data_IF_698629305787
#
_entry.id   IF_698629305787
#
_cell.length_a   1.000
_cell.length_b   1.000
_cell.length_c   1.000
_cell.angle_alpha   90.00
_cell.angle_beta   90.00
_cell.angle_gamma   90.00
#
_symmetry.space_group_name_H-M   'P 1'
#
loop_
_entity.id
_entity.type
_entity.pdbx_description
1 polymer ?
#
# COMPACT_ATOMS: atom_id res chain seq x y z
N UNK A 1 -51.64 -14.22 -66.15
CA UNK A 1 -52.09 -14.52 -64.80
C UNK A 1 -51.26 -13.99 -63.82
N UNK A 2 -52.09 -13.43 -62.88
CA UNK A 2 -51.76 -12.84 -61.37
C UNK A 2 -51.11 -13.85 -60.72
N UNK A 3 -49.74 -14.14 -59.78
CA UNK A 3 -50.08 -13.63 -58.50
C UNK A 3 -49.52 -13.04 -57.48
N UNK A 4 -50.21 -11.71 -56.79
CA UNK A 4 -49.57 -10.98 -55.60
C UNK A 4 -48.25 -11.51 -54.69
N UNK A 5 -47.61 -10.67 -54.12
CA UNK A 5 -47.27 -11.10 -52.92
C UNK A 5 -47.04 -9.52 -52.08
N UNK A 6 -47.85 -9.10 -51.22
CA UNK A 6 -48.01 -8.18 -49.99
C UNK A 6 -46.14 -8.04 -49.59
N UNK A 7 -45.96 -7.15 -49.13
CA UNK A 7 -44.44 -6.79 -48.36
C UNK A 7 -45.10 -6.85 -46.48
N UNK A 8 -44.33 -8.01 -45.94
CA UNK A 8 -44.63 -8.02 -44.71
C UNK A 8 -44.20 -6.85 -43.98
N UNK A 9 -44.86 -6.19 -42.81
CA UNK A 9 -44.26 -5.54 -41.55
C UNK A 9 -42.87 -5.92 -40.97
N UNK A 10 -41.83 -5.75 -41.56
CA UNK A 10 -40.70 -5.92 -40.37
C UNK A 10 -39.91 -4.70 -40.00
N UNK A 11 -39.80 -4.14 -40.83
CA UNK A 11 -38.82 -2.74 -40.06
C UNK A 11 -39.65 -2.09 -39.26
N UNK A 12 -40.09 -2.02 -38.71
CA UNK A 12 -41.08 -1.42 -37.44
C UNK A 12 -40.61 -1.90 -36.01
N UNK A 13 -40.80 -3.22 -36.27
CA UNK A 13 -40.62 -4.40 -35.15
C UNK A 13 -38.54 -4.06 -34.83
N UNK A 14 -37.81 -4.45 -35.69
CA UNK A 14 -36.46 -4.34 -35.14
C UNK A 14 -35.96 -3.17 -34.69
N UNK A 15 -36.46 -1.74 -35.45
CA UNK A 15 -35.96 -0.59 -33.88
C UNK A 15 -36.95 -0.38 -33.08
N UNK A 16 -38.12 -0.80 -33.07
CA UNK A 16 -38.51 -0.84 -31.61
C UNK A 16 -37.69 -1.98 -30.73
N UNK A 17 -37.59 -3.41 -31.00
CA UNK A 17 -36.67 -4.17 -30.19
C UNK A 17 -35.22 -3.34 -29.84
N UNK A 18 -34.67 -3.20 -30.85
CA UNK A 18 -33.30 -2.54 -30.58
C UNK A 18 -33.68 -1.41 -29.47
N UNK A 19 -34.27 -0.36 -29.64
CA UNK A 19 -34.55 0.43 -28.58
C UNK A 19 -35.24 0.28 -27.32
N UNK A 20 -35.64 -0.78 -27.34
CA UNK A 20 -36.09 -1.43 -26.01
C UNK A 20 -34.77 -2.28 -25.34
N UNK A 21 -34.46 -2.93 -25.92
CA UNK A 21 -33.06 -3.64 -25.50
C UNK A 21 -31.51 -2.35 -24.73
N UNK A 22 -31.43 -1.70 -25.90
CA UNK A 22 -30.48 -0.31 -25.20
C UNK A 22 -31.22 0.40 -23.89
N UNK A 23 -32.62 0.55 -23.76
CA UNK A 23 -33.29 1.14 -22.53
C UNK A 23 -32.84 0.02 -21.47
N UNK A 24 -33.06 -1.05 -22.06
CA UNK A 24 -33.41 -2.01 -20.43
C UNK A 24 -32.18 -2.39 -20.13
N UNK A 25 -30.73 -2.05 -21.13
CA UNK A 25 -29.70 -2.08 -20.31
C UNK A 25 -28.91 -1.04 -19.80
N UNK A 26 -29.46 -0.08 -20.07
CA UNK A 26 -29.27 1.45 -19.38
C UNK A 26 -30.02 1.29 -17.98
N UNK A 27 -30.97 0.78 -18.40
CA UNK A 27 -31.70 0.44 -17.06
C UNK A 27 -31.25 -0.60 -15.73
N UNK A 28 -31.01 -1.63 -16.48
CA UNK A 28 -30.32 -2.90 -15.56
C UNK A 28 -28.70 -2.28 -15.48
N UNK A 29 -27.96 -1.39 -15.95
CA UNK A 29 -26.47 -0.65 -15.65
C UNK A 29 -27.17 0.68 -14.57
N UNK A 30 -28.30 0.87 -14.22
CA UNK A 30 -28.70 2.29 -13.24
C UNK A 30 -29.39 1.14 -12.29
N UNK A 31 -29.73 -0.01 -12.29
CA UNK A 31 -30.14 -0.71 -11.63
C UNK A 31 -28.49 -1.59 -10.93
N UNK A 32 -27.50 -1.73 -11.57
CA UNK A 32 -26.62 -2.41 -11.25
C UNK A 32 -25.33 -1.28 -10.43
N UNK A 33 -25.46 -0.15 -10.75
CA UNK A 33 -25.08 1.18 -10.17
C UNK A 33 -25.77 1.81 -8.84
N UNK A 34 -27.37 1.31 -8.79
CA UNK A 34 -28.21 1.51 -7.39
C UNK A 34 -27.59 0.72 -6.69
N UNK A 35 -27.78 -0.70 -7.22
CA UNK A 35 -27.30 -1.81 -6.29
C UNK A 35 -25.89 -1.93 -5.58
N UNK A 36 -25.23 -1.69 -6.49
CA UNK A 36 -23.63 -1.28 -5.82
C UNK A 36 -23.48 -0.01 -5.15
N UNK A 37 -24.08 0.93 -5.03
CA UNK A 37 -24.57 2.42 -3.65
C UNK A 37 -25.27 2.01 -2.92
N UNK A 38 -26.10 0.75 -2.76
CA UNK A 38 -27.02 0.25 -2.11
C UNK A 38 -26.22 -1.07 -1.10
N UNK A 39 -25.19 -1.98 -1.73
CA UNK A 39 -24.62 -2.55 -1.01
C UNK A 39 -23.71 -1.58 0.01
N UNK A 40 -24.25 -1.27 0.96
CA UNK A 40 -23.52 -0.66 1.98
C UNK A 40 -22.76 -2.48 2.50
N UNK A 41 -21.85 -2.42 2.45
CA UNK A 41 -21.14 -3.54 3.15
C UNK A 41 -21.82 -3.83 4.62
N UNK A 42 -21.69 -4.66 5.61
CA UNK A 42 -21.84 -4.46 6.88
C UNK A 42 -20.22 -4.17 7.60
N UNK A 43 -19.89 -2.42 7.56
CA UNK A 43 -18.77 -2.16 7.26
C UNK A 43 -18.51 -1.00 6.47
N UNK A 44 -20.18 -0.22 5.65
CA UNK A 44 -19.95 0.86 5.49
C UNK A 44 -19.32 1.36 6.92
N UNK A 45 -18.47 2.67 6.24
CA UNK A 45 -17.65 3.10 7.00
C UNK A 45 -17.90 3.73 8.43
N UNK A 46 -18.57 3.45 8.72
CA UNK A 46 -18.23 4.55 10.43
C UNK A 46 -16.74 5.11 10.27
N UNK A 47 -16.39 5.93 9.00
CA UNK A 47 -16.18 7.13 10.07
C UNK A 47 -15.97 7.26 11.34
N UNK A 48 -15.23 7.36 12.27
CA UNK A 48 -15.68 8.20 13.30
C UNK A 48 -15.94 9.46 12.40
N UNK A 49 -16.98 10.12 12.20
CA UNK A 49 -17.32 11.16 11.24
C UNK A 49 -16.93 12.77 11.40
N UNK A 50 -16.23 12.60 12.72
CA UNK A 50 -16.14 13.81 13.60
C UNK A 50 -14.48 14.21 13.84
N UNK A 51 -14.10 12.76 13.88
CA UNK A 51 -12.46 12.42 14.38
C UNK A 51 -11.70 13.18 13.76
N UNK A 52 -10.75 14.31 14.29
CA UNK A 52 -9.45 14.77 13.34
C UNK A 52 -8.34 14.09 13.35
N UNK A 53 -7.76 13.89 11.89
CA UNK A 53 -6.57 13.42 11.57
C UNK A 53 -5.71 13.73 11.42
N UNK A 54 -4.74 13.59 11.74
CA UNK A 54 -2.84 14.86 11.72
C UNK A 54 -2.18 12.90 10.89
N UNK A 55 -1.66 13.54 9.91
CA UNK A 55 -0.98 12.58 8.83
C UNK A 55 0.66 13.37 8.68
N UNK A 56 1.43 13.15 9.45
CA UNK A 56 2.93 13.24 10.12
C UNK A 56 3.87 12.63 8.83
N UNK A 57 4.37 13.67 8.06
CA UNK A 57 5.28 12.73 7.07
C UNK A 57 6.50 13.26 7.58
N UNK A 58 7.11 12.16 7.91
CA UNK A 58 8.81 12.27 9.13
C UNK A 58 9.78 11.85 7.54
N UNK A 59 10.45 13.16 7.62
CA UNK A 59 11.25 13.17 6.56
C UNK A 59 11.03 13.45 4.98
N UNK A 60 9.66 14.81 5.45
CA UNK A 60 9.42 15.49 4.32
C UNK A 60 10.03 16.01 3.16
N UNK A 61 11.42 16.85 3.34
CA UNK A 61 12.66 17.53 2.44
C UNK A 61 13.03 16.41 1.90
N UNK A 62 12.48 14.85 2.20
CA UNK A 62 13.61 13.51 0.98
C UNK A 62 12.68 13.76 -0.31
N UNK A 63 13.82 12.72 -1.11
CA UNK A 63 13.12 12.68 -2.34
C UNK A 63 11.96 11.24 -2.26
N UNK A 64 11.85 10.37 -1.38
CA UNK A 64 10.42 9.69 -1.52
C UNK A 64 9.02 10.37 -1.21
N UNK A 65 9.36 11.69 0.18
CA UNK A 65 8.49 12.29 0.15
C UNK A 65 7.68 13.31 -0.76
N UNK A 66 8.65 13.95 -1.93
CA UNK A 66 8.38 14.48 -3.32
C UNK A 66 7.64 14.21 -4.35
N UNK A 67 8.42 12.65 -4.37
CA UNK A 67 7.90 11.68 -5.56
C UNK A 67 6.92 11.05 -5.48
N UNK A 68 6.82 10.47 -4.01
CA UNK A 68 5.67 9.56 -3.92
C UNK A 68 4.65 9.89 -2.73
N UNK A 69 5.26 10.13 -1.79
CA UNK A 69 4.33 10.39 -0.68
C UNK A 69 3.36 11.78 -0.82
N UNK A 70 3.89 12.88 -1.14
CA UNK A 70 2.66 13.75 -1.49
C UNK A 70 1.49 13.58 -2.50
N UNK A 71 2.52 13.22 -3.71
CA UNK A 71 1.52 12.72 -4.64
C UNK A 71 0.82 11.94 -4.62
N UNK A 72 0.87 10.94 -3.87
CA UNK A 72 -0.09 10.04 -2.68
C UNK A 72 -1.36 10.54 -2.23
N UNK A 73 -0.68 11.60 -1.23
CA UNK A 73 -1.51 12.20 -0.57
C UNK A 73 -3.09 13.39 -1.09
N UNK A 74 -2.30 13.85 -2.33
CA UNK A 74 -3.15 14.26 -2.89
C UNK A 74 -4.13 13.73 -3.65
N UNK A 75 -3.78 12.57 -4.32
CA UNK A 75 -4.90 11.63 -5.24
C UNK A 75 -5.80 11.06 -3.97
N UNK A 76 -5.68 10.45 -2.68
CA UNK A 76 -6.43 10.08 -1.82
C UNK A 76 -7.11 11.40 -1.41
N UNK A 77 -6.53 12.77 -1.24
CA UNK A 77 -7.60 14.01 -0.85
C UNK A 77 -7.94 14.37 -2.33
N UNK A 78 -7.46 14.15 -3.48
CA UNK A 78 -9.01 14.38 -4.61
C UNK A 78 -9.89 13.82 -4.67
N UNK A 79 -9.73 12.22 -4.31
CA UNK A 79 -10.76 11.28 -4.87
C UNK A 79 -11.52 11.42 -3.49
N UNK A 80 -11.40 12.23 -2.55
CA UNK A 80 -12.41 12.27 -1.19
C UNK A 80 -11.85 10.67 -0.56
N UNK A 81 -11.08 10.48 -0.34
CA UNK A 81 -10.43 9.16 0.46
C UNK A 81 -10.27 9.12 1.74
N UNK A 82 -10.21 10.28 2.66
CA UNK A 82 -9.88 10.79 3.50
C UNK A 82 -10.58 11.35 4.57
N UNK A 83 -10.64 11.10 5.80
CA UNK A 83 -11.81 11.81 6.88
C UNK A 83 -12.08 13.42 6.24
N UNK A 84 -13.11 14.25 6.67
CA UNK A 84 -12.77 15.97 5.95
C UNK A 84 -11.99 16.78 7.17
N UNK A 85 -12.13 15.91 8.52
CA UNK A 85 -11.37 16.50 9.43
C UNK A 85 -9.19 16.24 9.30
N UNK A 86 -8.92 16.27 8.15
CA UNK A 86 -7.38 15.93 8.03
C UNK A 86 -6.58 16.50 7.59
N UNK A 87 -5.76 16.63 8.46
CA UNK A 87 -4.04 17.88 8.51
C UNK A 87 -2.90 17.23 8.10
N UNK A 88 -2.08 17.39 7.49
CA UNK A 88 -0.62 16.99 6.88
C UNK A 88 0.27 17.39 7.73
N UNK A 89 1.54 17.10 8.79
CA UNK A 89 2.33 17.48 9.00
C UNK A 89 3.47 17.25 7.98
N UNK A 90 4.25 18.23 7.66
CA UNK A 90 5.94 17.88 7.36
C UNK A 90 6.70 18.05 8.11
N UNK A 91 7.79 16.88 8.78
CA UNK A 91 8.65 17.35 9.53
C UNK A 91 10.36 16.73 9.00
N UNK A 92 11.24 18.18 8.98
CA UNK A 92 12.81 17.47 8.69
C UNK A 92 13.37 18.61 9.11
N UNK A 93 14.63 18.14 9.07
CA UNK A 93 15.88 19.32 9.97
C UNK A 93 16.19 20.39 8.81
N UNK A 94 15.42 20.55 7.23
CA UNK A 94 15.65 21.52 6.29
C UNK A 94 15.06 22.23 6.84
N UNK A 95 14.89 23.97 6.71
CA UNK A 95 14.39 25.06 7.00
C UNK A 95 13.08 25.30 5.72
N UNK A 96 12.41 24.87 5.39
CA UNK A 96 11.35 24.94 4.59
C UNK A 96 10.22 25.84 4.65
N UNK A 97 9.45 26.55 3.88
CA UNK A 97 7.93 26.89 4.16
C UNK A 97 7.25 25.46 3.11
N UNK A 98 5.92 26.01 3.15
CA UNK A 98 4.94 25.26 2.59
C UNK A 98 4.91 25.37 1.30
N UNK A 99 5.13 26.53 0.77
CA UNK A 99 5.75 26.94 -0.44
C UNK A 99 6.23 26.08 -1.12
N UNK A 100 7.86 26.21 -0.81
CA UNK A 100 9.39 25.72 -1.03
C UNK A 100 8.77 24.36 -0.81
N UNK A 101 8.07 23.72 -0.29
CA UNK A 101 7.54 22.24 -0.29
C UNK A 101 6.95 21.70 -1.77
N UNK A 102 5.78 22.74 -1.86
CA UNK A 102 4.42 22.62 -3.02
C UNK A 102 5.40 22.34 -4.46
N UNK A 103 6.29 23.69 -4.49
CA UNK A 103 7.40 23.56 -5.67
C UNK A 103 8.02 22.43 -5.61
N UNK A 104 8.37 21.77 -4.78
CA UNK A 104 9.37 20.65 -4.95
C UNK A 104 8.21 19.86 -5.39
N UNK A 105 7.40 19.84 -4.93
CA UNK A 105 6.57 18.64 -5.55
C UNK A 105 5.56 18.87 -6.68
N UNK A 106 5.24 19.63 -7.00
CA UNK A 106 4.48 20.54 -8.32
C UNK A 106 5.44 19.37 -9.59
N UNK A 107 6.37 18.99 -10.00
CA UNK A 107 6.79 18.18 -10.82
C UNK A 107 6.15 16.71 -10.58
N UNK A 108 5.79 16.04 -9.62
CA UNK A 108 5.22 14.99 -9.36
C UNK A 108 4.04 14.91 -8.98
N UNK A 109 3.43 16.05 -8.93
CA UNK A 109 1.98 16.27 -8.22
C UNK A 109 0.91 16.78 -9.94
N UNK A 110 0.49 15.50 -10.52
CA UNK A 110 -0.57 15.82 -11.69
C UNK A 110 -2.00 16.14 -10.93
N UNK A 111 -2.12 17.30 -11.72
CA UNK A 111 -3.70 18.01 -11.18
C UNK A 111 -3.92 18.55 -12.64
N UNK A 112 -5.33 18.21 -12.89
CA UNK A 112 -6.12 18.92 -14.47
C UNK A 112 -6.56 20.13 -14.24
N UNK A 113 -6.38 21.03 -15.15
CA UNK A 113 -7.04 22.45 -14.57
C UNK A 113 -8.52 22.42 -13.98
N UNK A 114 -9.47 22.05 -14.05
CA UNK A 114 -10.44 21.77 -13.27
C UNK A 114 -9.88 21.26 -11.84
N UNK A 115 -8.84 20.69 -11.29
CA UNK A 115 -8.30 20.22 -10.09
C UNK A 115 -7.93 21.11 -9.39
N UNK A 116 -7.76 22.69 -9.66
CA UNK A 116 -6.32 23.41 -9.35
C UNK A 116 -7.07 23.83 -8.04
N UNK A 117 -8.36 24.28 -7.69
CA UNK A 117 -8.97 24.79 -6.72
C UNK A 117 -8.86 24.13 -5.65
N UNK A 118 -8.73 22.54 -5.75
CA UNK A 118 -8.98 21.82 -5.01
C UNK A 118 -7.33 21.53 -4.56
N UNK A 119 -6.25 21.52 -5.44
CA UNK A 119 -5.39 21.74 -4.89
C UNK A 119 -4.61 22.61 -4.01
N UNK A 120 -5.30 23.82 -4.79
CA UNK A 120 -4.97 25.18 -3.27
C UNK A 120 -5.44 24.09 -2.15
N UNK A 121 -6.49 23.93 -2.06
CA UNK A 121 -7.04 23.40 -0.53
C UNK A 121 -6.33 22.61 0.19
N UNK A 122 -5.39 21.63 -0.45
CA UNK A 122 -4.71 20.42 -0.59
C UNK A 122 -3.60 21.40 0.58
N UNK A 123 -3.12 21.91 -0.28
CA UNK A 123 -1.70 22.84 0.20
C UNK A 123 -2.06 24.11 1.83
N UNK A 124 -3.18 24.36 1.85
CA UNK A 124 -3.95 24.84 2.67
C UNK A 124 -3.62 24.74 4.12
N UNK A 125 -4.18 22.88 3.74
CA UNK A 125 -4.09 22.04 5.04
C UNK A 125 -2.76 21.21 5.04
N UNK A 126 -1.89 22.02 4.43
CA UNK A 126 -0.77 21.09 4.83
C UNK A 126 0.24 22.08 5.70
N UNK A 127 1.35 21.86 6.83
CA UNK A 127 1.49 22.37 7.80
C UNK A 127 3.40 21.79 7.71
N UNK A 128 4.32 22.56 8.08
CA UNK A 128 5.67 22.11 8.33
C UNK A 128 6.36 22.50 10.08
N UNK A 129 6.94 21.53 9.90
CA UNK A 129 7.78 21.53 11.70
C UNK A 129 8.59 21.53 10.97
N UNK A 130 9.92 22.61 11.77
CA UNK A 130 11.52 22.50 11.63
C UNK A 130 11.72 21.52 12.34
N UNK A 131 12.88 20.16 12.99
CA UNK A 131 13.30 19.91 13.78
C UNK A 131 14.19 18.65 13.44
N UNK A 132 15.69 18.28 14.36
CA UNK A 132 16.07 17.13 14.83
C UNK A 132 15.07 16.07 14.17
N UNK A 133 15.98 14.76 14.52
CA UNK A 133 15.74 13.61 14.51
C UNK A 133 15.64 12.94 15.81
N UNK A 134 16.58 13.28 16.70
CA UNK A 134 17.26 13.44 18.06
C UNK A 134 17.22 13.85 18.97
N UNK A 135 16.72 14.84 19.12
CA UNK A 135 16.07 15.83 19.89
C UNK A 135 14.85 15.94 20.43
N UNK A 136 15.05 15.79 21.88
CA UNK A 136 13.42 15.31 22.39
C UNK A 136 12.41 16.85 22.55
N UNK A 137 13.06 17.32 22.35
CA UNK A 137 12.32 19.14 22.69
C UNK A 137 11.92 19.72 21.33
N UNK A 138 12.47 19.05 20.16
CA UNK A 138 11.77 18.95 18.85
C UNK A 138 10.72 18.40 18.76
N UNK A 139 10.38 17.20 18.99
CA UNK A 139 9.28 16.36 19.23
C UNK A 139 8.15 16.96 20.08
N UNK A 140 8.62 17.37 21.44
CA UNK A 140 7.65 18.34 22.28
C UNK A 140 7.22 19.32 21.32
N UNK A 141 7.68 20.00 20.29
CA UNK A 141 7.31 21.22 19.70
C UNK A 141 6.53 20.59 18.63
N UNK A 142 6.84 19.45 17.97
CA UNK A 142 6.30 18.85 17.06
C UNK A 142 4.31 18.34 17.51
N UNK A 143 4.64 17.81 19.02
CA UNK A 143 3.11 17.83 19.54
C UNK A 143 2.58 19.15 19.97
N UNK A 144 2.96 19.82 19.90
CA UNK A 144 2.31 21.76 20.48
C UNK A 144 1.90 21.86 19.03
N UNK A 145 2.16 21.62 18.06
CA UNK A 145 1.80 22.53 17.01
C UNK A 145 0.87 20.76 16.47
N UNK A 146 1.04 19.96 16.41
CA UNK A 146 0.20 18.81 16.10
C UNK A 146 -1.32 18.83 16.70
N UNK A 147 -1.75 19.37 18.32
CA UNK A 147 -2.37 19.59 19.21
C UNK A 147 -2.61 21.00 19.13
N UNK A 148 -2.02 22.08 17.92
CA UNK A 148 -3.09 22.96 17.90
C UNK A 148 -3.82 23.07 16.53
N UNK A 149 -3.20 22.69 15.95
CA UNK A 149 -4.03 22.45 14.69
C UNK A 149 -5.19 21.09 14.10
N UNK A 150 -4.92 20.11 15.12
CA UNK A 150 -5.73 18.79 14.66
C UNK A 150 -6.05 18.52 16.66
N UNK A 151 -6.35 19.23 17.62
CA UNK A 151 -6.72 19.02 18.63
C UNK A 151 -6.26 17.77 19.41
N UNK A 152 -6.59 17.46 20.76
CA UNK A 152 -6.26 16.61 21.74
C UNK A 152 -6.20 15.10 21.18
N UNK A 153 -7.61 15.09 20.35
CA UNK A 153 -8.24 13.88 20.41
C UNK A 153 -8.16 13.22 18.67
N UNK A 154 -7.19 14.15 18.06
CA UNK A 154 -6.94 13.49 16.68
C UNK A 154 -6.28 12.19 16.25
N UNK A 155 -6.43 11.33 16.12
CA UNK A 155 -5.86 10.37 15.30
C UNK A 155 -4.44 10.60 14.73
N UNK A 156 -3.64 10.06 15.21
CA UNK A 156 -2.19 10.08 14.40
C UNK A 156 -1.24 9.13 13.72
N UNK A 157 -1.18 9.56 12.04
CA UNK A 157 -0.34 8.75 11.42
C UNK A 157 0.83 9.38 11.16
N UNK A 158 2.56 8.53 11.80
CA UNK A 158 3.69 8.91 11.51
C UNK A 158 4.01 8.14 10.59
N UNK A 159 4.30 8.51 9.01
CA UNK A 159 5.11 8.07 7.77
C UNK A 159 6.69 8.29 8.25
N UNK A 160 7.07 7.43 8.15
CA UNK A 160 8.84 7.42 8.15
C UNK A 160 9.69 7.02 6.93
N UNK A 161 9.48 8.19 5.83
CA UNK A 161 10.07 8.55 4.91
C UNK A 161 11.69 8.82 5.32
N UNK A 162 12.39 7.80 6.40
CA UNK A 162 13.86 8.49 6.60
C UNK A 162 14.90 7.32 6.04
N UNK A 163 15.97 7.24 6.49
CA UNK A 163 17.09 6.37 6.28
C UNK A 163 16.75 5.66 7.69
N UNK A 164 17.13 4.22 7.78
CA UNK A 164 17.24 3.33 8.55
C UNK A 164 17.93 3.60 10.01
N UNK A 165 19.27 4.40 9.64
CA UNK A 165 19.87 5.00 11.14
C UNK A 165 19.38 5.95 11.65
N UNK A 166 18.28 6.74 11.54
CA UNK A 166 17.36 7.15 12.25
C UNK A 166 16.34 6.52 12.97
N UNK A 167 15.67 5.14 12.43
CA UNK A 167 14.45 4.90 12.95
C UNK A 167 14.73 4.53 14.41
N UNK A 168 15.21 4.35 15.15
CA UNK A 168 15.24 3.95 16.75
C UNK A 168 15.04 5.36 17.55
N UNK A 169 16.20 6.75 17.02
CA UNK A 169 15.72 7.77 18.09
C UNK A 169 14.22 8.45 17.75
N UNK A 170 14.18 8.27 16.57
CA UNK A 170 12.74 8.90 15.56
C UNK A 170 11.48 8.11 16.68
N UNK A 171 11.35 6.59 16.66
CA UNK A 171 10.31 6.00 17.27
C UNK A 171 10.45 6.30 19.00
N UNK A 172 11.51 5.93 19.13
CA UNK A 172 11.50 6.50 20.76
C UNK A 172 10.86 8.07 21.33
N UNK A 173 11.41 9.04 20.47
CA UNK A 173 10.84 10.14 20.68
C UNK A 173 9.48 10.21 20.46
N UNK A 174 9.00 9.44 19.43
CA UNK A 174 7.20 10.00 19.41
C UNK A 174 6.36 8.91 20.37
N UNK A 175 7.55 7.90 20.47
CA UNK A 175 6.47 7.13 21.73
C UNK A 175 6.50 7.63 23.17
N UNK A 176 7.74 8.73 23.31
CA UNK A 176 7.60 9.78 23.95
C UNK A 176 6.63 10.98 24.01
N UNK A 177 7.05 11.31 23.31
CA UNK A 177 6.24 12.73 22.93
C UNK A 177 4.66 13.10 22.53
N UNK A 178 4.79 12.08 21.34
CA UNK A 178 3.81 12.18 20.27
C UNK A 178 2.52 11.48 19.84
N UNK A 179 2.28 10.46 20.95
CA UNK A 179 1.39 9.66 20.86
C UNK A 179 0.41 10.47 21.11
N UNK A 180 -1.10 9.79 20.41
CA UNK A 180 -2.29 10.85 20.61
C UNK A 180 -3.02 10.51 22.50
N UNK A 181 -3.70 11.15 22.51
CA UNK A 181 -4.23 11.66 23.75
C UNK A 181 -5.20 10.57 24.23
N UNK A 182 -6.17 10.19 24.90
CA UNK A 182 -6.97 9.14 25.46
C UNK A 182 -8.24 9.43 24.48
N UNK A 183 -8.90 8.02 23.73
CA UNK A 183 -9.48 8.14 22.91
C UNK A 183 -9.15 8.35 21.77
N UNK A 184 -8.08 8.44 21.46
CA UNK A 184 -7.14 8.38 19.62
C UNK A 184 -6.07 7.08 19.67
N UNK A 185 -5.77 6.84 18.41
CA UNK A 185 -5.24 5.72 17.75
C UNK A 185 -3.90 6.70 17.33
N UNK A 186 -2.68 5.94 18.02
CA UNK A 186 -1.16 6.62 16.70
C UNK A 186 -1.21 5.59 16.38
N UNK A 187 -0.50 5.70 14.73
CA UNK A 187 -0.20 4.27 13.62
C UNK A 187 1.49 4.82 13.45
N UNK A 188 2.04 4.05 13.18
CA UNK A 188 3.20 4.54 12.52
C UNK A 188 3.73 3.25 11.37
N UNK A 189 3.94 4.21 10.17
CA UNK A 189 4.01 3.51 8.85
C UNK A 189 5.90 3.54 8.92
N UNK A 190 6.38 2.15 8.45
CA UNK A 190 7.40 2.22 8.28
C UNK A 190 8.26 1.60 7.27
N UNK A 191 9.25 2.31 6.59
CA UNK A 191 9.88 1.81 4.71
C UNK A 191 11.03 0.83 5.22
N UNK A 192 11.22 0.10 4.32
CA UNK A 192 12.32 -0.75 4.18
C UNK A 192 13.52 0.23 4.27
N UNK A 193 14.58 -0.10 4.73
CA UNK A 193 15.36 -1.89 4.81
C UNK A 193 14.86 -1.91 6.41
N UNK A 194 14.35 -3.42 6.95
CA UNK A 194 13.89 -3.73 8.36
C UNK A 194 15.46 -4.70 8.16
N UNK A 195 16.61 -3.38 8.71
CA UNK A 195 17.48 -5.08 8.92
C UNK A 195 18.46 -5.26 7.44
N UNK A 196 20.02 -5.92 7.77
CA UNK A 196 20.26 -6.49 6.78
C UNK A 196 20.54 -7.72 7.09
N UNK A 197 19.94 -8.71 7.93
CA UNK A 197 20.04 -10.29 8.24
C UNK A 197 19.05 -10.20 9.63
N UNK A 198 19.19 -11.31 9.87
CA UNK A 198 18.11 -11.99 10.98
C UNK A 198 18.16 -11.01 12.01
N UNK A 199 19.64 -10.83 12.69
CA UNK A 199 20.04 -10.42 14.15
C UNK A 199 19.52 -9.04 14.08
N UNK A 200 20.10 -7.96 12.91
CA UNK A 200 19.74 -6.99 12.51
C UNK A 200 18.03 -6.58 12.80
N UNK A 201 17.73 -7.03 11.93
CA UNK A 201 16.06 -7.13 12.02
C UNK A 201 15.49 -7.65 13.24
N UNK A 202 15.81 -8.87 13.77
CA UNK A 202 15.32 -8.76 15.38
C UNK A 202 15.12 -7.77 16.26
N UNK A 203 16.90 -7.15 16.47
CA UNK A 203 16.69 -5.82 17.07
C UNK A 203 16.27 -5.15 16.77
N UNK A 204 16.25 -4.83 15.54
CA UNK A 204 15.29 -3.45 15.44
C UNK A 204 13.65 -3.77 15.95
N UNK A 205 13.36 -4.85 15.38
CA UNK A 205 11.75 -5.59 15.98
C UNK A 205 11.55 -5.42 17.86
N UNK A 206 12.34 -6.00 18.30
CA UNK A 206 12.55 -6.01 19.50
C UNK A 206 12.57 -4.49 20.15
N UNK A 207 13.30 -3.76 19.45
CA UNK A 207 12.91 -2.44 19.55
C UNK A 207 11.57 -1.46 19.65
N UNK A 208 10.95 -1.73 18.23
CA UNK A 208 9.78 -1.60 17.85
C UNK A 208 8.54 -1.99 18.39
N UNK A 209 8.61 -3.04 19.09
CA UNK A 209 7.97 -3.94 20.22
C UNK A 209 7.83 -3.68 21.26
N UNK A 210 9.34 -2.82 22.12
CA UNK A 210 8.89 -2.43 23.37
C UNK A 210 8.06 -0.93 23.05
N UNK A 211 8.04 -0.23 22.01
CA UNK A 211 7.36 1.02 22.05
C UNK A 211 5.73 0.70 21.65
N UNK A 212 5.56 0.11 20.67
CA UNK A 212 4.39 0.04 20.08
C UNK A 212 4.28 -1.30 19.92
N UNK A 213 2.54 -1.44 19.99
CA UNK A 213 1.94 -2.99 19.82
C UNK A 213 1.38 -2.83 18.40
N UNK A 214 1.44 -4.60 17.89
CA UNK A 214 1.68 -4.60 16.93
C UNK A 214 0.38 -4.27 15.76
N UNK A 215 -0.76 -3.83 16.29
CA UNK A 215 -1.90 -2.94 15.58
C UNK A 215 -1.31 -1.72 15.20
N UNK A 216 -0.10 -1.18 16.01
CA UNK A 216 -0.05 0.10 15.78
C UNK A 216 1.25 0.70 14.55
N UNK A 217 2.05 -0.70 13.93
CA UNK A 217 3.12 -0.68 13.34
C UNK A 217 2.41 -1.55 12.11
N UNK A 218 3.20 -0.27 10.57
CA UNK A 218 2.57 -0.98 9.22
C UNK A 218 3.79 -0.66 8.49
N UNK A 219 4.44 -1.64 8.11
CA UNK A 219 5.80 -2.61 7.65
C UNK A 219 5.21 -2.14 6.12
N UNK A 220 5.81 -1.37 5.73
CA UNK A 220 5.57 -1.03 3.90
C UNK A 220 6.05 -1.91 3.25
N UNK A 221 5.86 -3.16 2.56
CA UNK A 221 6.10 -3.70 1.05
C UNK A 221 5.12 -3.36 -0.07
N UNK A 222 5.88 -2.16 -0.60
CA UNK A 222 5.14 -1.79 -1.70
C UNK A 222 4.18 -2.53 -2.80
N UNK A 223 5.03 -4.02 -2.90
CA UNK A 223 4.18 -4.90 -3.92
C UNK A 223 2.55 -4.88 -3.14
N UNK A 224 2.79 -5.27 -1.98
CA UNK A 224 1.26 -5.74 -1.69
C UNK A 224 0.43 -4.60 -1.98
N UNK A 225 0.91 -3.47 -2.43
CA UNK A 225 -0.41 -2.45 -2.76
C UNK A 225 -0.28 -2.94 -4.27
N UNK A 226 0.10 -3.67 -5.18
CA UNK A 226 0.09 -3.77 -6.41
C UNK A 226 -1.35 -4.56 -6.59
N UNK A 227 -2.34 -3.86 -7.60
CA UNK A 227 -3.76 -4.45 -7.77
C UNK A 227 -3.64 -6.24 -8.26
N UNK A 228 -2.82 -6.38 -8.95
CA UNK A 228 -2.36 -7.89 -9.35
C UNK A 228 -1.91 -8.93 -8.02
N UNK A 229 -1.44 -8.53 -7.34
CA UNK A 229 -0.68 -9.12 -6.33
C UNK A 229 -1.97 -9.47 -5.06
N UNK A 230 -2.78 -8.13 -4.83
CA UNK A 230 -3.90 -8.07 -4.03
C UNK A 230 -5.13 -9.17 -4.88
N UNK A 231 -5.04 -9.42 -6.28
CA UNK A 231 -5.83 -9.99 -7.00
C UNK A 231 -6.00 -11.35 -6.54
N UNK A 232 -4.45 -12.29 -6.64
CA UNK A 232 -3.64 -13.68 -6.10
C UNK A 232 -4.62 -13.94 -5.07
N UNK A 233 -4.93 -13.12 -4.10
CA UNK A 233 -6.40 -13.84 -3.13
C UNK A 233 -7.85 -14.11 -3.90
N UNK A 234 -8.45 -13.06 -4.47
CA UNK A 234 -8.93 -13.42 -5.32
C UNK A 234 -9.87 -14.75 -6.54
N UNK A 235 -8.32 -14.62 -7.07
CA UNK A 235 -8.11 -15.79 -8.13
C UNK A 235 -8.57 -17.24 -7.37
N UNK A 236 -7.64 -16.83 -6.44
CA UNK A 236 -7.15 -18.34 -5.94
C UNK A 236 -8.63 -19.04 -4.96
N UNK A 237 -8.97 -17.81 -4.07
CA UNK A 237 -9.78 -18.56 -2.59
C UNK A 237 -11.43 -18.30 -3.79
N UNK A 238 -11.61 -17.54 -4.06
CA UNK A 238 -12.77 -16.72 -5.45
C UNK A 238 -13.23 -17.85 -6.16
N UNK A 239 -12.28 -18.96 -6.83
CA UNK A 239 -12.79 -19.65 -7.48
C UNK A 239 -12.83 -20.59 -7.32
N UNK A 240 -13.78 -21.49 -7.77
CA UNK A 240 -13.87 -22.90 -7.36
C UNK A 240 -13.12 -23.89 -8.52
N UNK A 241 -12.77 -23.22 -9.86
CA UNK A 241 -12.18 -23.75 -10.92
C UNK A 241 -10.34 -23.88 -9.94
N UNK A 242 -9.99 -22.67 -9.37
CA UNK A 242 -9.15 -23.12 -8.92
C UNK A 242 -8.35 -23.48 -7.95
N UNK A 243 -9.36 -23.83 -7.00
CA UNK A 243 -9.30 -24.59 -5.44
C UNK A 243 -8.49 -25.96 -5.61
N UNK A 244 -9.60 -27.28 -6.54
CA UNK A 244 -9.03 -28.12 -6.73
C UNK A 244 -7.51 -28.62 -7.17
N UNK A 245 -7.29 -27.53 -8.45
CA UNK A 245 -5.81 -27.55 -9.54
C UNK A 245 -5.12 -27.14 -8.59
N UNK A 246 -4.86 -26.32 -7.52
CA UNK A 246 -3.79 -24.67 -6.63
C UNK A 246 -3.36 -26.34 -5.74
N UNK A 247 -2.21 -27.59 -6.42
CA UNK A 247 -1.68 -28.14 -5.32
C UNK A 247 -0.54 -28.83 -6.28
N UNK A 248 0.24 -29.56 -6.06
CA UNK A 248 1.29 -30.35 -6.18
C UNK A 248 0.88 -31.50 -7.46
N UNK A 249 -0.15 -32.08 -7.36
CA UNK A 249 -1.00 -32.87 -8.22
C UNK A 249 -1.45 -32.68 -9.78
N UNK A 250 -1.14 -31.22 -9.50
CA UNK A 250 -1.33 -30.45 -10.73
C UNK A 250 -0.67 -29.51 -11.10
N UNK A 251 0.44 -29.09 -10.19
CA UNK A 251 0.88 -27.83 -10.53
C UNK A 251 2.27 -28.71 -10.73
N UNK A 252 3.31 -28.13 -11.81
CA UNK A 252 4.80 -28.97 -12.24
C UNK A 252 5.83 -28.06 -11.25
N UNK A 253 5.31 -26.61 -11.66
CA UNK A 253 6.66 -25.85 -10.97
C UNK A 253 5.48 -24.26 -10.93
N UNK A 254 6.18 -23.56 -10.15
CA UNK A 254 6.05 -21.69 -10.27
C UNK A 254 6.89 -21.28 -10.29
N UNK A 255 6.90 -20.22 -11.02
CA UNK A 255 8.04 -18.97 -11.40
C UNK A 255 7.43 -17.97 -11.34
N UNK A 256 8.19 -17.08 -10.48
CA UNK A 256 7.91 -15.48 -9.91
C UNK A 256 9.29 -15.08 -10.60
N UNK A 257 9.30 -14.10 -11.51
CA UNK A 257 10.03 -13.31 -12.35
C UNK A 257 10.08 -11.69 -11.91
N UNK A 258 10.94 -11.08 -11.40
CA UNK A 258 11.35 -9.45 -11.47
C UNK A 258 12.46 -9.10 -12.61
N UNK A 259 11.98 -8.26 -13.29
CA UNK A 259 13.15 -7.54 -14.19
C UNK A 259 13.20 -6.11 -14.66
N UNK A 260 14.10 -5.67 -14.40
CA UNK A 260 14.09 -3.99 -14.66
C UNK A 260 15.06 -4.02 -15.78
N UNK A 261 14.73 -2.93 -16.69
CA UNK A 261 14.85 -2.73 -18.21
C UNK A 261 16.29 -2.38 -18.28
N UNK A 262 16.35 -1.84 -16.98
CA UNK A 262 17.92 -0.72 -16.51
C UNK A 262 18.49 -1.04 -15.17
N UNK A 263 20.01 -0.52 -15.30
CA UNK A 263 20.81 -0.93 -14.57
C UNK A 263 21.10 0.24 -12.87
N UNK A 264 21.43 0.08 -12.05
CA UNK A 264 21.71 1.05 -10.56
C UNK A 264 21.51 2.23 -11.29
N UNK A 265 21.38 3.35 -12.02
CA UNK A 265 21.24 4.42 -12.10
C UNK A 265 21.75 5.72 -10.83
N UNK A 266 22.88 5.31 -10.61
CA UNK A 266 23.71 6.25 -9.36
C UNK A 266 23.19 6.07 -8.52
N UNK A 267 22.72 4.61 -8.34
CA UNK A 267 22.43 4.29 -6.85
C UNK A 267 22.87 3.13 -6.26
N UNK A 268 23.98 2.86 -7.50
CA UNK A 268 25.63 1.89 -6.83
C UNK A 268 25.67 1.46 -6.10
N UNK A 269 26.19 3.07 -5.13
CA UNK A 269 26.68 2.48 -3.52
C UNK A 269 25.61 1.97 -2.88
N UNK A 270 24.87 1.99 -2.51
CA UNK A 270 23.56 1.56 -2.03
C UNK A 270 23.22 0.32 -2.35
N UNK A 271 23.50 0.11 -3.83
CA UNK A 271 22.88 -1.52 -4.11
C UNK A 271 23.83 -2.90 -3.98
N UNK A 272 25.30 -2.27 -3.65
CA UNK A 272 26.35 -2.87 -2.87
C UNK A 272 26.35 -3.43 -2.09
N UNK A 273 26.06 -2.55 -1.11
CA UNK A 273 25.89 -2.82 0.36
C UNK A 273 24.50 -4.30 0.51
N UNK A 274 23.29 -3.75 0.07
CA UNK A 274 22.91 -4.64 0.03
C UNK A 274 22.07 -5.62 -1.06
N UNK A 275 22.77 -5.44 -2.46
CA UNK A 275 22.34 -6.34 -3.53
C UNK A 275 20.82 -6.91 -3.63
N UNK A 276 21.24 -7.48 -4.50
CA UNK A 276 19.43 -8.29 -5.13
C UNK A 276 18.80 -8.85 -4.49
N UNK A 277 19.06 -9.53 -3.28
CA UNK A 277 18.52 -10.32 -2.76
C UNK A 277 18.20 -9.70 -1.42
N UNK A 278 18.79 -8.71 -0.99
CA UNK A 278 17.95 -7.87 0.41
C UNK A 278 17.03 -6.73 -0.76
N UNK A 279 17.60 -6.28 -1.53
CA UNK A 279 16.57 -5.56 -2.50
C UNK A 279 15.13 -5.64 -2.51
N UNK A 280 15.20 -7.32 -3.68
CA UNK A 280 13.33 -7.62 -4.27
C UNK A 280 13.78 -8.14 -3.90
N UNK A 281 14.49 -9.86 -3.58
CA UNK A 281 14.34 -11.17 -3.26
C UNK A 281 13.46 -11.67 -1.85
N UNK A 282 14.03 -11.17 -1.13
CA UNK A 282 13.84 -11.01 0.31
C UNK A 282 12.38 -10.26 0.84
N UNK A 283 11.89 -9.25 0.31
CA UNK A 283 10.59 -8.09 0.65
C UNK A 283 9.57 -9.16 -0.70
N UNK A 284 9.47 -8.32 -1.96
CA UNK A 284 8.83 -8.55 -2.77
C UNK A 284 8.52 -9.81 -3.30
N UNK A 285 9.17 -10.65 -3.70
CA UNK A 285 9.05 -11.95 -4.29
C UNK A 285 9.15 -13.34 -2.93
N UNK A 286 9.40 -12.81 -2.26
CA UNK A 286 8.98 -13.17 -0.68
C UNK A 286 7.74 -13.18 -0.19
N UNK A 287 7.19 -12.26 -0.14
CA UNK A 287 5.49 -11.99 -0.28
C UNK A 287 4.37 -12.79 -1.49
N UNK A 288 5.30 -12.33 -2.68
CA UNK A 288 4.25 -12.96 -3.77
C UNK A 288 4.15 -14.68 -3.48
N UNK A 289 5.03 -15.06 -3.14
CA UNK A 289 5.74 -16.95 -2.95
C UNK A 289 4.15 -16.81 -2.07
N UNK A 290 4.41 -16.09 -0.71
CA UNK A 290 3.87 -16.67 0.08
C UNK A 290 2.00 -15.87 -0.21
N UNK A 291 1.65 -15.47 -0.91
CA UNK A 291 -0.03 -15.44 -1.23
C UNK A 291 0.06 -16.48 -2.56
N UNK A 292 0.97 -17.15 -2.80
CA UNK A 292 0.85 -17.94 -4.11
C UNK A 292 0.96 -19.69 -3.18
N UNK A 293 1.75 -19.32 -1.88
CA UNK A 293 1.56 -20.94 -1.76
C UNK A 293 0.75 -20.83 -0.36
N UNK A 294 0.32 -19.74 0.30
CA UNK A 294 -0.65 -20.14 1.63
C UNK A 294 -2.23 -20.65 1.59
N UNK A 295 -2.07 -21.79 2.68
CA UNK A 295 -3.93 -21.80 2.68
C UNK A 295 -4.43 -21.25 2.39
N UNK A 296 -5.90 -22.00 2.57
CA UNK A 296 -6.72 -20.66 2.22
C UNK A 296 -6.89 -20.45 4.21
N UNK A 297 -7.10 -18.86 4.22
CA UNK A 297 -6.96 -18.53 6.15
C UNK A 297 -8.69 -18.99 6.03
N UNK A 298 -8.90 -19.23 7.31
CA UNK A 298 -9.78 -18.96 8.21
C UNK A 298 -11.12 -18.16 7.87
N UNK A 299 -10.88 -16.51 7.19
CA UNK A 299 -11.15 -15.16 7.32
C UNK A 299 -10.26 -14.72 6.19
N UNK A 300 -11.12 -13.32 6.03
CA UNK A 300 -10.42 -12.40 5.11
C UNK A 300 -9.42 -11.76 6.29
N UNK A 301 -9.77 -11.45 7.53
CA UNK A 301 -9.40 -10.40 8.55
C UNK A 301 -7.90 -10.61 8.30
N UNK A 302 -7.34 -9.50 8.68
CA UNK A 302 -6.18 -9.23 8.52
C UNK A 302 -5.12 -10.11 9.09
N UNK A 303 -5.21 -10.56 10.19
CA UNK A 303 -4.98 -11.56 11.22
C UNK A 303 -4.58 -12.89 10.66
N UNK A 304 -5.91 -13.17 10.53
CA UNK A 304 -5.91 -14.82 9.62
C UNK A 304 -5.11 -14.82 8.65
N UNK A 305 -5.02 -13.76 7.30
CA UNK A 305 -4.31 -13.70 6.48
C UNK A 305 -3.47 -13.90 6.49
N UNK A 306 -2.61 -13.19 7.74
CA UNK A 306 -1.05 -12.91 8.54
C UNK A 306 -0.76 -14.40 8.84
N UNK A 307 -1.58 -15.13 9.80
CA UNK A 307 -1.13 -16.03 10.03
C UNK A 307 -0.67 -17.08 9.18
N UNK A 308 -1.68 -17.86 8.11
CA UNK A 308 -1.36 -18.44 6.42
C UNK A 308 -0.57 -17.83 6.13
N UNK A 309 0.47 -16.85 5.58
CA UNK A 309 1.73 -16.11 4.97
C UNK A 309 2.79 -17.05 6.32
N UNK A 310 2.43 -16.33 7.76
CA UNK A 310 3.76 -16.97 8.61
C UNK A 310 3.52 -18.49 8.83
N UNK A 311 2.53 -19.01 8.65
CA UNK A 311 2.53 -20.41 8.61
C UNK A 311 3.44 -21.18 7.56
N UNK A 312 3.13 -20.29 6.00
CA UNK A 312 3.74 -21.14 4.65
C UNK A 312 5.59 -20.91 5.02
N UNK A 313 6.08 -19.17 6.02
CA UNK A 313 7.20 -19.23 6.09
C UNK A 313 7.79 -20.32 7.13
N UNK A 314 7.22 -20.83 8.23
CA UNK A 314 7.77 -22.48 8.80
C UNK A 314 8.35 -23.31 8.05
N UNK A 315 7.45 -23.54 6.76
CA UNK A 315 7.94 -24.72 5.84
C UNK A 315 8.89 -24.25 4.74
N UNK A 316 9.55 -23.35 4.69
CA UNK A 316 10.52 -23.07 4.07
C UNK A 316 11.59 -23.23 4.94
N UNK A 317 12.42 -23.99 3.48
CA UNK A 317 13.99 -24.02 4.02
C UNK A 317 14.82 -23.54 3.65
N UNK A 318 15.70 -23.49 4.16
CA UNK A 318 17.11 -21.98 4.28
C UNK A 318 17.53 -22.47 3.37
N UNK A 319 17.68 -21.25 2.46
CA UNK A 319 19.08 -21.66 1.03
C UNK A 319 20.15 -21.99 1.76
N UNK A 320 20.98 -23.24 1.02
CA UNK A 320 22.56 -23.13 1.56
C UNK A 320 22.81 -22.74 0.31
N UNK A 321 24.00 -21.80 0.16
CA UNK A 321 24.92 -21.89 -0.39
C UNK A 321 26.03 -22.53 -0.32
N UNK A 322 26.41 -23.63 -0.80
CA UNK A 322 27.43 -24.65 -1.04
C UNK A 322 28.16 -23.77 -2.35
N UNK A 323 29.08 -23.06 -1.84
CA UNK A 323 30.53 -22.18 -2.58
C UNK A 323 30.81 -23.27 -3.83
N UNK A 324 31.28 -24.41 -3.11
CA UNK A 324 31.94 -25.64 -4.12
C UNK A 324 30.92 -25.65 -5.53
N UNK A 325 29.83 -25.29 -5.75
CA UNK A 325 28.80 -25.98 -6.88
C UNK A 325 27.96 -24.63 -7.20
N UNK A 326 28.42 -23.70 -8.38
CA UNK A 326 27.53 -22.45 -8.70
C UNK A 326 26.26 -23.63 -9.86
N UNK A 327 25.41 -23.92 -8.78
CA UNK A 327 23.93 -24.42 -8.76
C UNK A 327 22.83 -24.20 -8.07
N UNK A 328 21.81 -23.26 -8.81
CA UNK A 328 20.70 -22.86 -7.78
C UNK A 328 20.36 -23.90 -7.52
N UNK A 329 20.83 -24.50 -6.38
CA UNK A 329 19.66 -24.99 -5.36
C UNK A 329 17.79 -24.64 -5.09
N UNK A 330 17.37 -25.39 -6.55
CA UNK A 330 15.34 -25.59 -6.52
C UNK A 330 14.97 -26.21 -5.13
N UNK A 331 14.06 -25.37 -4.50
CA UNK A 331 13.46 -26.38 -3.29
C UNK A 331 12.82 -27.19 -4.15
N UNK A 332 12.36 -27.92 -3.64
CA UNK A 332 12.57 -29.46 -4.09
C UNK A 332 11.04 -30.43 -3.71
N UNK A 333 9.74 -30.20 -4.56
CA UNK A 333 9.13 -31.35 -4.65
C UNK A 333 9.12 -32.07 -5.84
N UNK A 334 10.43 -32.75 -5.97
CA UNK A 334 10.66 -34.03 -6.87
C UNK A 334 10.91 -33.27 -8.46
N UNK A 335 11.65 -33.59 -9.13
CA UNK A 335 12.31 -33.01 -10.59
C UNK A 335 11.86 -32.25 -11.46
N UNK A 336 13.05 -30.92 -11.50
CA UNK A 336 14.05 -30.47 -12.39
C UNK A 336 14.16 -30.79 -13.69
N UNK A 337 13.51 -30.28 -14.91
CA UNK A 337 14.40 -29.97 -16.15
C UNK A 337 14.50 -28.48 -16.14
N UNK A 338 16.12 -28.03 -16.19
CA UNK A 338 16.39 -26.89 -16.75
C UNK A 338 17.07 -26.62 -18.11
N UNK A 339 16.40 -25.69 -18.66
CA UNK A 339 16.99 -25.16 -19.58
C UNK A 339 17.24 -23.80 -20.15
N UNK A 340 18.55 -23.24 -20.53
CA UNK A 340 19.23 -21.85 -20.70
C UNK A 340 18.28 -20.62 -21.12
#
# INVERSE_FOLDING_TARGET
MENKIKPFHSARQHASVQKSDSVAAEEMLTLIRQSLKSCHTPGDSNWEEDVPHVFVVMGASGDLAKKKIYPTLWWIFRDRLLPENTIFVGYARSNLTISDLREKCTPFVVAKPEEQERLEQFWNINYYVKGSYDARRDFELLNQEMTKLGGNKANRIFYLALPPSVFEPVTSNIRACCMAGNGAWTRVIIEKPFGRDAASSEKLSRHLAGLFKEEELYRIDHYLGKEMVQNLMALRFGNRIFGPTWNRDNIASVFISFKEPFGTQGRGGYFDDFGIIRDVMQNHLLQILCLVSMERPSSTSADDIRDEKVGTYAHFTTLLFNFTSCLFVCLSATNLIVDI
#
